data_IF_086932173706
#
_entry.id   IF_086932173706
#
_cell.length_a   1.000
_cell.length_b   1.000
_cell.length_c   1.000
_cell.angle_alpha   90.00
_cell.angle_beta   90.00
_cell.angle_gamma   90.00
#
_symmetry.space_group_name_H-M   'P 1'
#
loop_
_entity.id
_entity.type
_entity.pdbx_description
1 polymer ?
#
# COMPACT_ATOMS: atom_id res chain seq x y z
N UNK A 1 -8.65 0.83 59.42
CA UNK A 1 -10.06 0.23 60.75
C UNK A 1 -11.02 0.49 59.82
N UNK A 2 -12.10 -0.46 59.44
CA UNK A 2 -13.56 -0.60 59.05
C UNK A 2 -13.49 -0.17 58.04
N UNK A 3 -14.05 -0.81 57.17
CA UNK A 3 -15.30 -0.92 55.72
C UNK A 3 -16.54 -1.36 57.00
N UNK A 4 -17.76 -1.56 56.71
CA UNK A 4 -18.71 -1.35 55.70
C UNK A 4 -20.35 -1.07 55.48
N UNK A 5 -20.68 -1.04 54.72
CA UNK A 5 -22.58 -0.88 54.61
C UNK A 5 -23.88 -0.55 54.42
N UNK A 6 -24.25 0.13 53.28
CA UNK A 6 -25.96 -0.14 53.22
C UNK A 6 -26.26 -0.18 51.68
N UNK A 7 -26.64 -1.07 51.20
CA UNK A 7 -28.08 -1.70 50.83
C UNK A 7 -29.27 -1.55 51.36
N UNK A 8 -29.75 -0.77 49.26
CA UNK A 8 -31.10 -1.36 49.36
C UNK A 8 -32.99 -0.48 49.27
N UNK A 9 -33.08 -0.49 48.45
CA UNK A 9 -34.72 -0.42 48.32
C UNK A 9 -35.37 0.45 46.54
N UNK A 10 -35.15 -0.01 45.81
CA UNK A 10 -36.49 -1.39 45.16
C UNK A 10 -37.78 -0.43 45.06
N UNK A 11 -38.13 -0.67 43.27
CA UNK A 11 -39.20 -0.76 43.18
C UNK A 11 -39.66 -0.35 41.03
N UNK A 12 -39.51 -1.13 40.81
CA UNK A 12 -40.05 -2.02 40.00
C UNK A 12 -41.47 -1.41 39.19
N UNK A 13 -41.36 -0.61 38.05
CA UNK A 13 -42.85 -1.45 36.80
C UNK A 13 -42.55 -1.43 35.62
N UNK A 14 -43.21 -2.79 35.27
CA UNK A 14 -42.95 -2.95 33.92
C UNK A 14 -44.35 -1.99 33.34
N UNK A 15 -43.74 -1.80 31.82
CA UNK A 15 -44.38 -2.23 30.37
C UNK A 15 -43.95 -2.82 29.23
N UNK A 16 -43.46 -3.82 28.47
CA UNK A 16 -43.58 -4.30 27.35
C UNK A 16 -45.05 -3.49 26.66
N UNK A 17 -44.95 -2.96 25.06
CA UNK A 17 -45.18 -4.08 24.95
C UNK A 17 -44.94 -4.78 23.52
N UNK A 18 -44.64 -5.96 22.77
CA UNK A 18 -44.30 -6.58 21.85
C UNK A 18 -44.72 -5.60 20.39
N UNK A 19 -44.38 -5.51 19.33
CA UNK A 19 -45.20 -5.74 18.28
C UNK A 19 -43.91 -6.25 16.96
N UNK A 20 -43.72 -6.95 16.05
CA UNK A 20 -42.97 -7.81 14.84
C UNK A 20 -43.14 -6.56 13.61
N UNK A 21 -42.17 -6.43 12.64
CA UNK A 21 -42.09 -6.02 11.38
C UNK A 21 -43.14 -6.02 10.48
N UNK A 22 -43.32 -4.80 9.91
CA UNK A 22 -44.33 -4.67 8.64
C UNK A 22 -43.73 -4.73 7.60
N UNK A 23 -43.31 -6.00 6.78
CA UNK A 23 -43.68 -5.86 5.29
C UNK A 23 -44.93 -5.81 5.00
N UNK A 24 -45.09 -5.39 3.67
CA UNK A 24 -46.86 -5.12 2.97
C UNK A 24 -47.49 -4.18 3.30
N UNK A 25 -47.02 -2.75 2.88
CA UNK A 25 -48.10 -2.22 1.98
C UNK A 25 -48.44 -1.82 0.88
N UNK A 26 -48.87 -2.64 -0.72
CA UNK A 26 -49.39 -2.14 -1.81
C UNK A 26 -49.54 -0.91 -2.01
N UNK A 27 -49.34 -0.12 -2.52
CA UNK A 27 -49.66 1.49 -2.96
C UNK A 27 -49.25 2.03 -4.57
N UNK A 28 -49.67 1.91 -5.48
CA UNK A 28 -49.79 2.81 -6.48
C UNK A 28 -48.53 3.15 -7.82
N UNK A 29 -48.60 2.67 -8.74
CA UNK A 29 -47.51 3.41 -9.34
C UNK A 29 -48.67 4.74 -10.05
N UNK A 30 -47.08 5.54 -9.81
CA UNK A 30 -47.66 7.09 -10.54
C UNK A 30 -46.41 7.07 -11.86
N UNK A 31 -46.58 7.50 -12.92
CA UNK A 31 -45.55 7.51 -13.51
C UNK A 31 -45.02 8.91 -13.45
N UNK A 32 -42.81 8.44 -13.76
CA UNK A 32 -42.34 9.63 -13.64
C UNK A 32 -42.43 10.72 -14.79
N UNK A 33 -42.47 12.30 -14.01
CA UNK A 33 -42.42 13.47 -15.32
C UNK A 33 -41.44 13.65 -15.60
N UNK A 34 -41.37 14.04 -16.48
CA UNK A 34 -39.63 14.31 -17.06
C UNK A 34 -38.94 15.12 -16.41
N UNK A 35 -37.23 14.96 -16.54
CA UNK A 35 -36.43 16.12 -15.47
C UNK A 35 -35.86 16.94 -17.01
N UNK A 36 -36.26 17.65 -17.21
CA UNK A 36 -35.56 18.71 -17.69
C UNK A 36 -34.12 18.95 -17.25
N UNK A 37 -33.70 18.07 -18.22
CA UNK A 37 -31.97 18.13 -18.64
C UNK A 37 -31.41 19.78 -19.12
N UNK A 38 -31.09 20.53 -18.21
CA UNK A 38 -30.16 21.56 -19.68
C UNK A 38 -28.70 20.99 -19.71
N UNK A 39 -28.69 20.80 -20.67
CA UNK A 39 -27.21 20.02 -21.39
C UNK A 39 -26.39 21.27 -21.67
N UNK A 40 -25.24 21.46 -20.26
CA UNK A 40 -24.34 21.93 -20.53
C UNK A 40 -23.29 21.19 -21.18
N UNK A 41 -23.28 20.99 -22.30
CA UNK A 41 -22.10 20.78 -23.18
C UNK A 41 -21.04 21.52 -22.62
N UNK A 42 -20.24 20.69 -22.43
CA UNK A 42 -18.94 21.64 -21.71
C UNK A 42 -18.01 20.29 -22.64
N UNK A 43 -17.41 21.08 -23.62
CA UNK A 43 -16.94 20.69 -25.05
C UNK A 43 -15.47 20.03 -24.46
N UNK A 44 -15.24 18.56 -24.62
CA UNK A 44 -14.60 17.65 -24.37
C UNK A 44 -12.98 18.19 -25.48
N UNK A 45 -12.18 19.20 -24.82
CA UNK A 45 -11.17 19.64 -25.53
C UNK A 45 -10.25 18.25 -25.44
N UNK A 46 -9.86 17.80 -26.28
CA UNK A 46 -8.18 17.00 -26.44
C UNK A 46 -7.31 17.54 -25.92
N UNK A 47 -6.63 16.57 -25.05
CA UNK A 47 -5.25 16.80 -23.75
C UNK A 47 -4.04 17.10 -24.84
N UNK A 48 -3.87 18.32 -24.53
CA UNK A 48 -2.80 18.94 -24.78
C UNK A 48 -2.18 19.40 -23.26
N UNK A 49 -0.75 19.17 -23.11
CA UNK A 49 -0.26 18.90 -21.97
C UNK A 49 -0.13 20.38 -21.52
N UNK A 50 -0.66 20.96 -20.68
CA UNK A 50 -0.59 22.43 -20.05
C UNK A 50 0.46 22.21 -18.91
N UNK A 51 0.72 22.77 -18.44
CA UNK A 51 1.37 22.27 -16.53
C UNK A 51 0.51 22.31 -16.18
N UNK A 52 0.20 22.03 -14.93
CA UNK A 52 -0.92 21.94 -14.43
C UNK A 52 -1.52 23.20 -13.24
N UNK A 53 -1.14 24.05 -13.32
CA UNK A 53 -0.77 25.12 -11.94
C UNK A 53 -0.24 26.26 -12.64
N UNK A 54 -0.69 27.33 -12.46
CA UNK A 54 0.72 28.90 -13.30
C UNK A 54 1.61 29.06 -12.27
N UNK A 55 2.51 30.16 -12.66
CA UNK A 55 3.40 30.43 -12.13
C UNK A 55 3.24 30.72 -10.71
N UNK A 56 2.35 31.68 -10.50
CA UNK A 56 2.21 32.45 -9.49
C UNK A 56 1.52 31.50 -8.03
N UNK A 57 1.22 30.18 -8.20
CA UNK A 57 1.05 29.05 -7.45
C UNK A 57 2.14 28.59 -7.07
N UNK A 58 3.16 28.45 -7.87
CA UNK A 58 4.35 27.37 -7.09
C UNK A 58 4.99 28.24 -6.23
N UNK A 59 5.33 27.20 -4.90
CA UNK A 59 5.90 27.59 -3.93
C UNK A 59 7.55 27.97 -3.99
N UNK A 60 8.18 27.66 -4.92
CA UNK A 60 9.85 27.43 -5.20
C UNK A 60 9.99 28.89 -6.45
N UNK A 61 10.47 30.08 -6.46
CA UNK A 61 10.32 30.92 -7.56
C UNK A 61 11.72 30.87 -8.16
N UNK A 62 12.88 30.42 -7.88
CA UNK A 62 13.71 30.41 -8.40
C UNK A 62 14.21 30.44 -9.41
N UNK A 63 15.13 31.30 -9.81
CA UNK A 63 15.09 31.10 -11.72
C UNK A 63 15.99 30.50 -12.50
N UNK A 64 15.62 29.58 -13.46
CA UNK A 64 16.59 28.44 -13.99
C UNK A 64 17.13 29.06 -15.01
N UNK A 65 18.53 28.87 -15.05
CA UNK A 65 19.31 29.36 -16.06
C UNK A 65 19.75 28.41 -16.51
N UNK A 66 19.32 27.46 -17.71
CA UNK A 66 19.69 26.61 -18.62
C UNK A 66 20.82 26.74 -18.86
N UNK A 67 22.07 26.12 -18.99
CA UNK A 67 23.35 25.93 -19.93
C UNK A 67 23.45 25.99 -21.50
N UNK A 68 22.97 27.18 -21.69
CA UNK A 68 22.51 27.50 -23.13
C UNK A 68 24.44 28.01 -23.80
N UNK A 69 24.64 26.41 -24.57
CA UNK A 69 25.93 26.60 -25.15
C UNK A 69 26.18 27.73 -26.12
N UNK A 70 26.08 28.84 -25.70
CA UNK A 70 26.10 30.15 -26.80
C UNK A 70 25.69 31.37 -25.94
N UNK A 71 26.91 31.57 -24.87
CA UNK A 71 27.71 33.27 -24.97
C UNK A 71 28.31 33.83 -23.86
N UNK A 72 29.70 32.90 -24.50
CA UNK A 72 30.83 33.76 -24.47
C UNK A 72 30.83 34.48 -25.38
N UNK A 73 30.21 35.79 -25.49
CA UNK A 73 30.88 36.85 -25.80
C UNK A 73 30.23 38.51 -25.73
N UNK A 74 29.29 39.03 -24.58
CA UNK A 74 29.40 40.36 -24.41
C UNK A 74 29.14 40.78 -23.02
N UNK A 75 30.23 41.46 -23.02
CA UNK A 75 30.42 42.06 -21.55
C UNK A 75 29.99 42.80 -21.25
N UNK A 76 29.45 43.61 -19.85
CA UNK A 76 29.21 44.06 -18.41
C UNK A 76 27.60 44.93 -18.23
N UNK A 77 26.43 44.37 -18.85
CA UNK A 77 25.51 44.49 -18.64
C UNK A 77 24.49 43.62 -17.98
N UNK A 78 24.95 41.86 -18.03
CA UNK A 78 24.25 40.98 -17.33
C UNK A 78 24.41 40.30 -15.74
N UNK A 79 25.60 41.82 -15.24
CA UNK A 79 26.50 41.35 -13.46
C UNK A 79 24.72 41.36 -12.53
N UNK A 80 23.97 42.00 -12.83
CA UNK A 80 23.07 42.31 -11.80
C UNK A 80 21.73 41.27 -11.92
N UNK A 81 21.63 40.83 -13.36
CA UNK A 81 20.52 40.12 -13.47
C UNK A 81 20.66 38.53 -13.36
N UNK A 82 21.83 38.41 -13.07
CA UNK A 82 22.37 37.20 -12.51
C UNK A 82 22.22 36.65 -10.89
N UNK A 83 22.21 37.56 -10.56
CA UNK A 83 21.73 37.80 -9.02
C UNK A 83 20.51 37.27 -8.45
N UNK A 84 20.61 35.98 -8.24
CA UNK A 84 19.54 34.80 -7.71
C UNK A 84 19.34 33.46 -8.92
N UNK A 85 20.09 33.33 -9.82
CA UNK A 85 19.54 31.91 -10.95
C UNK A 85 20.55 31.17 -10.35
N UNK A 86 19.90 30.01 -10.64
CA UNK A 86 20.39 28.77 -9.91
C UNK A 86 20.69 27.99 -11.40
N UNK A 87 22.21 27.37 -11.38
CA UNK A 87 22.65 26.84 -12.28
C UNK A 87 22.74 25.02 -11.92
N UNK A 88 22.22 24.57 -11.15
CA UNK A 88 21.69 23.22 -11.04
C UNK A 88 20.00 23.13 -10.39
N UNK A 89 19.79 21.92 -10.12
CA UNK A 89 18.52 21.43 -9.97
C UNK A 89 17.86 21.71 -8.44
N UNK A 90 17.10 22.62 -8.30
CA UNK A 90 16.58 22.77 -7.08
C UNK A 90 16.56 21.88 -5.89
N UNK A 91 17.14 22.23 -5.16
CA UNK A 91 17.30 21.12 -3.64
C UNK A 91 18.92 20.18 -4.13
N UNK A 92 19.16 19.99 -5.45
CA UNK A 92 20.36 18.92 -5.23
C UNK A 92 21.32 19.62 -6.50
N UNK A 93 22.60 20.33 -4.99
CA UNK A 93 23.34 21.01 -5.77
C UNK A 93 24.23 19.86 -6.60
N UNK A 94 24.60 18.74 -6.92
CA UNK A 94 25.10 17.90 -7.39
C UNK A 94 25.08 17.47 -8.95
N UNK A 95 23.41 18.42 -9.11
CA UNK A 95 23.23 17.84 -10.52
C UNK A 95 22.90 19.40 -11.58
N UNK A 96 23.91 19.27 -12.44
CA UNK A 96 23.69 20.65 -13.40
C UNK A 96 22.24 20.29 -14.27
N UNK A 97 22.39 21.91 -14.81
CA UNK A 97 21.08 21.84 -15.52
C UNK A 97 21.01 21.30 -16.67
N UNK A 98 21.41 20.17 -17.50
CA UNK A 98 22.25 19.87 -18.02
C UNK A 98 20.85 18.73 -18.26
N UNK A 99 20.32 18.69 -20.03
CA UNK A 99 19.50 17.70 -20.08
C UNK A 99 19.45 16.54 -20.19
N UNK A 100 20.17 15.66 -20.07
CA UNK A 100 20.94 14.51 -20.02
C UNK A 100 20.74 13.93 -18.28
N UNK A 101 21.46 15.04 -17.35
CA UNK A 101 21.84 14.79 -16.39
C UNK A 101 20.51 14.92 -15.42
N UNK A 102 19.33 16.03 -15.81
CA UNK A 102 17.97 15.83 -14.96
C UNK A 102 17.51 14.76 -15.52
N UNK A 103 17.07 14.19 -16.94
CA UNK A 103 16.95 13.19 -16.86
C UNK A 103 17.09 12.02 -16.10
N UNK A 104 18.23 11.97 -15.90
CA UNK A 104 18.79 10.53 -15.20
C UNK A 104 18.24 10.49 -13.40
N UNK A 105 18.34 11.82 -13.49
CA UNK A 105 17.80 12.52 -11.76
C UNK A 105 16.29 12.35 -11.97
N UNK A 106 15.82 12.79 -12.87
CA UNK A 106 14.33 12.59 -12.71
C UNK A 106 13.95 10.84 -12.92
N UNK A 107 14.45 10.22 -13.50
CA UNK A 107 14.26 9.00 -13.74
C UNK A 107 14.76 8.15 -12.51
N UNK A 108 15.93 8.49 -11.99
CA UNK A 108 15.94 7.63 -10.77
C UNK A 108 15.23 8.60 -8.89
N UNK A 109 14.60 9.43 -9.72
CA UNK A 109 13.63 9.90 -8.11
C UNK A 109 12.64 9.76 -8.38
N UNK A 110 12.20 9.39 -9.94
CA UNK A 110 10.20 9.26 -9.70
C UNK A 110 10.00 8.20 -10.72
N UNK A 111 10.45 7.54 -11.25
CA UNK A 111 10.40 6.21 -11.78
C UNK A 111 10.29 5.45 -10.77
N UNK A 112 9.55 3.80 -10.86
CA UNK A 112 9.19 2.74 -10.36
C UNK A 112 9.15 1.76 -11.71
N UNK A 113 10.05 1.21 -12.14
CA UNK A 113 9.92 0.29 -13.40
C UNK A 113 9.19 -0.95 -12.83
N UNK A 114 10.12 -1.71 -11.59
CA UNK A 114 9.59 -2.92 -10.92
C UNK A 114 7.44 -2.81 -10.32
N UNK A 115 6.81 -1.32 -10.56
CA UNK A 115 6.11 -1.37 -10.34
C UNK A 115 5.04 -1.46 -11.42
N UNK A 116 5.64 -1.11 -12.45
CA UNK A 116 5.32 -0.66 -13.78
C UNK A 116 5.04 -1.90 -14.18
N UNK A 117 5.80 -2.79 -14.49
CA UNK A 117 5.76 -4.70 -14.59
C UNK A 117 4.65 -5.21 -13.73
N UNK A 118 5.10 -4.63 -12.49
CA UNK A 118 3.62 -5.58 -11.61
C UNK A 118 2.48 -5.34 -11.62
N UNK A 119 1.87 -3.92 -12.94
CA UNK A 119 0.69 -3.37 -12.74
C UNK A 119 -0.47 -4.04 -13.29
N UNK A 120 -0.36 -4.78 -14.11
CA UNK A 120 -1.05 -5.56 -14.24
C UNK A 120 -1.71 -7.19 -13.29
N UNK A 121 -0.61 -7.52 -12.36
CA UNK A 121 -0.97 -8.05 -11.69
C UNK A 121 -1.46 -7.49 -10.40
N UNK A 122 -0.92 -6.19 -9.77
CA UNK A 122 -0.97 -5.69 -8.53
C UNK A 122 -2.56 -5.86 -8.28
N UNK A 123 -3.61 -5.85 -8.97
CA UNK A 123 -5.07 -5.59 -8.44
C UNK A 123 -5.58 -6.98 -7.73
N UNK A 124 -4.67 -8.59 -7.67
CA UNK A 124 -4.48 -9.21 -6.67
C UNK A 124 -4.29 -9.53 -5.84
N UNK A 125 -3.20 -8.06 -5.03
CA UNK A 125 -2.84 -7.87 -4.47
C UNK A 125 -3.16 -6.62 -3.16
N UNK A 126 -3.24 -5.34 -4.29
CA UNK A 126 -4.11 -4.09 -3.95
C UNK A 126 -5.17 -3.76 -4.46
N UNK A 127 -5.90 -2.51 -3.78
CA UNK A 127 -6.87 -2.08 -4.37
C UNK A 127 -6.86 -1.18 -5.51
N UNK A 128 -7.40 -1.52 -6.16
CA UNK A 128 -6.88 -0.52 -7.78
C UNK A 128 -7.71 0.56 -7.11
N UNK A 129 -7.44 1.57 -6.64
CA UNK A 129 -8.00 2.90 -6.38
C UNK A 129 -7.57 4.17 -5.77
N UNK A 130 -7.15 4.68 -6.99
CA UNK A 130 -6.67 6.45 -6.72
C UNK A 130 -6.67 6.95 -5.06
N UNK A 131 -7.74 7.02 -5.36
CA UNK A 131 -8.45 7.45 -3.58
C UNK A 131 -7.96 6.80 -2.54
N UNK A 132 -7.55 5.48 -2.35
CA UNK A 132 -7.50 4.51 -1.45
C UNK A 132 -5.90 5.10 -0.75
N UNK A 133 -6.10 6.34 -0.41
CA UNK A 133 -4.80 7.20 0.10
C UNK A 133 -5.64 7.45 1.52
N UNK A 134 -5.48 7.43 2.86
CA UNK A 134 -5.57 7.45 4.15
C UNK A 134 -4.67 9.50 4.14
N UNK A 135 -5.57 10.34 4.09
CA UNK A 135 -4.47 11.51 5.57
C UNK A 135 -3.38 11.23 6.63
N UNK A 136 -2.39 11.78 6.55
CA UNK A 136 -1.53 11.69 7.85
C UNK A 136 -2.05 12.10 9.10
N UNK A 137 -3.23 12.91 9.89
CA UNK A 137 -3.40 12.69 10.68
C UNK A 137 -4.49 10.86 11.10
N UNK A 138 -4.86 10.14 9.96
CA UNK A 138 -5.61 9.30 9.84
C UNK A 138 -4.82 7.95 9.96
N UNK A 139 -3.42 8.17 9.10
CA UNK A 139 -2.27 7.54 9.52
C UNK A 139 -1.54 7.05 11.04
N UNK A 140 -1.44 8.32 11.74
CA UNK A 140 -1.35 8.86 13.22
C UNK A 140 -2.15 7.62 14.13
N UNK A 141 -3.76 8.08 14.07
CA UNK A 141 -4.79 7.55 14.29
C UNK A 141 -4.56 5.82 14.02
N UNK A 142 -4.26 5.43 12.90
CA UNK A 142 -4.22 4.26 12.71
C UNK A 142 -2.27 3.61 13.84
N UNK A 143 -2.11 4.24 13.99
CA UNK A 143 -1.12 3.77 15.12
C UNK A 143 0.35 3.55 13.97
N UNK A 144 -0.04 4.25 12.84
CA UNK A 144 1.40 4.23 12.04
C UNK A 144 2.35 5.46 11.94
N UNK A 145 3.60 5.14 12.46
CA UNK A 145 4.58 5.86 12.30
C UNK A 145 5.15 6.61 10.91
N UNK A 146 4.99 7.90 10.38
CA UNK A 146 6.09 8.17 9.28
C UNK A 146 7.04 8.25 9.40
N UNK A 147 7.84 7.32 8.10
CA UNK A 147 8.90 7.50 7.52
C UNK A 147 9.60 7.88 6.91
N UNK A 148 9.92 8.73 6.34
CA UNK A 148 10.67 9.61 5.36
C UNK A 148 11.65 8.44 5.02
N UNK A 149 11.75 8.63 2.78
CA UNK A 149 12.33 7.79 2.78
C UNK A 149 12.76 8.27 1.18
N UNK A 150 13.84 8.41 0.22
CA UNK A 150 14.07 9.34 -0.62
C UNK A 150 13.68 7.94 -1.64
N UNK A 151 13.83 6.57 -1.29
CA UNK A 151 13.56 5.55 -2.89
C UNK A 151 12.04 6.09 -2.86
N UNK A 152 11.66 6.13 -3.75
CA UNK A 152 10.48 6.41 -5.31
C UNK A 152 10.02 5.00 -4.76
N UNK A 153 10.42 3.86 -4.79
CA UNK A 153 9.47 2.53 -4.52
C UNK A 153 8.71 2.19 -3.49
N UNK A 154 9.58 2.87 -2.39
CA UNK A 154 8.46 2.92 -1.21
C UNK A 154 7.50 3.98 -0.66
N UNK A 155 7.66 5.04 -1.54
CA UNK A 155 6.46 5.68 -1.45
C UNK A 155 4.79 5.50 -1.22
N UNK A 156 4.04 5.32 -0.15
CA UNK A 156 2.86 4.79 0.05
C UNK A 156 2.89 3.68 0.48
N UNK A 157 3.99 3.04 0.65
CA UNK A 157 4.21 1.55 0.61
C UNK A 157 3.91 1.67 2.47
N UNK A 158 3.65 0.52 3.26
CA UNK A 158 3.30 0.68 4.49
C UNK A 158 3.71 -0.66 4.96
N UNK A 159 4.06 -1.04 6.11
CA UNK A 159 4.23 -2.01 7.04
C UNK A 159 4.22 -1.98 8.51
N UNK A 160 3.07 -2.70 9.06
CA UNK A 160 2.87 -3.03 10.27
C UNK A 160 2.50 -1.41 10.96
N UNK A 161 3.20 -0.97 11.82
CA UNK A 161 3.04 0.48 12.40
C UNK A 161 3.93 1.38 11.31
N UNK A 162 4.53 0.90 10.61
CA UNK A 162 5.33 2.26 9.56
C UNK A 162 4.60 2.62 8.37
N UNK A 163 4.94 3.52 7.67
CA UNK A 163 4.15 4.16 6.53
C UNK A 163 5.71 4.72 6.20
N UNK A 164 5.97 4.14 4.83
CA UNK A 164 7.06 4.91 4.32
C UNK A 164 6.59 6.20 2.79
N UNK A 165 7.21 7.61 3.25
CA UNK A 165 6.68 8.55 2.50
C UNK A 165 7.72 9.55 1.72
N UNK A 166 8.17 8.92 0.62
CA UNK A 166 9.35 10.19 -0.21
C UNK A 166 8.89 11.68 0.13
N UNK A 167 9.59 12.30 0.60
CA UNK A 167 9.41 13.88 1.09
C UNK A 167 9.34 14.32 -0.62
N UNK A 168 8.53 15.62 -0.55
CA UNK A 168 8.21 16.07 -2.04
C UNK A 168 9.61 17.08 -2.41
N UNK A 169 10.30 16.54 -3.84
CA UNK A 169 11.71 17.05 -3.82
C UNK A 169 11.17 18.69 -4.42
N UNK A 170 12.39 19.43 -4.00
CA UNK A 170 11.94 21.00 -4.66
C UNK A 170 11.31 21.00 -5.74
N UNK A 171 12.39 20.40 -6.57
CA UNK A 171 12.21 21.02 -8.17
C UNK A 171 10.50 21.06 -8.71
N UNK A 172 10.27 19.93 -7.93
CA UNK A 172 8.49 19.88 -8.20
C UNK A 172 7.48 21.00 -7.79
N UNK A 173 8.28 21.91 -7.36
CA UNK A 173 7.50 22.87 -6.69
C UNK A 173 8.06 24.23 -7.30
N UNK A 174 8.92 24.25 -8.15
CA UNK A 174 9.38 25.64 -9.15
C UNK A 174 8.24 25.20 -10.60
N UNK A 175 7.90 26.44 -10.87
CA UNK A 175 7.04 26.25 -12.69
C UNK A 175 8.28 26.18 -13.51
N UNK A 176 9.45 26.97 -13.70
CA UNK A 176 10.14 26.68 -14.56
C UNK A 176 11.01 25.41 -15.06
N UNK A 177 10.86 24.61 -13.84
CA UNK A 177 11.79 23.33 -13.87
C UNK A 177 10.39 22.27 -14.67
N UNK A 178 8.93 22.96 -14.39
CA UNK A 178 8.07 22.21 -15.28
C UNK A 178 7.81 22.34 -16.50
N UNK A 179 7.86 23.86 -16.92
CA UNK A 179 8.21 24.29 -18.37
C UNK A 179 9.13 23.77 -18.84
N UNK A 180 10.05 23.17 -18.38
CA UNK A 180 11.81 23.13 -19.46
C UNK A 180 11.99 21.91 -19.95
N UNK A 181 11.74 21.04 -18.10
CA UNK A 181 11.59 19.38 -18.17
C UNK A 181 10.72 18.51 -18.31
N UNK A 182 9.50 18.66 -18.00
CA UNK A 182 8.53 17.99 -17.75
C UNK A 182 7.54 18.12 -18.90
N UNK A 183 7.06 18.80 -19.84
CA UNK A 183 6.45 19.07 -20.69
C UNK A 183 6.84 18.45 -21.71
N UNK A 184 5.91 17.49 -22.38
CA UNK A 184 6.44 16.48 -23.60
C UNK A 184 6.98 17.70 -25.02
N UNK A 185 8.51 17.30 -25.04
CA UNK A 185 8.19 18.28 -26.14
C UNK A 185 7.56 18.03 -27.55
N UNK A 186 6.84 18.53 -28.26
CA UNK A 186 6.88 18.27 -29.95
C UNK A 186 7.50 17.23 -30.68
N UNK A 187 9.03 17.18 -30.36
CA UNK A 187 9.99 16.55 -31.28
C UNK A 187 10.29 15.52 -30.24
N UNK A 188 10.14 14.47 -31.41
CA UNK A 188 10.93 12.88 -31.38
C UNK A 188 11.82 12.22 -30.97
N UNK A 189 12.57 12.87 -30.06
CA UNK A 189 13.72 12.59 -29.10
C UNK A 189 13.36 11.92 -27.92
N UNK A 190 13.20 10.61 -28.01
CA UNK A 190 12.96 9.39 -27.34
C UNK A 190 13.62 9.42 -25.43
N UNK A 191 13.91 10.60 -24.85
CA UNK A 191 14.45 10.23 -23.83
C UNK A 191 13.82 11.29 -22.67
N UNK A 192 12.62 11.70 -22.96
CA UNK A 192 11.98 12.47 -21.77
C UNK A 192 10.99 11.86 -21.25
N UNK A 193 11.16 11.96 -19.83
CA UNK A 193 10.76 11.32 -18.90
C UNK A 193 9.12 12.24 -18.72
N UNK A 194 7.80 10.77 -18.87
CA UNK A 194 6.70 11.16 -18.54
C UNK A 194 6.52 11.77 -17.44
N UNK A 195 6.11 13.30 -17.78
CA UNK A 195 5.43 14.52 -16.52
C UNK A 195 4.22 13.64 -15.78
N UNK A 196 3.63 12.74 -16.35
CA UNK A 196 2.51 12.00 -15.96
C UNK A 196 3.04 11.37 -14.50
N UNK A 197 4.15 11.61 -13.77
CA UNK A 197 5.11 10.63 -13.30
C UNK A 197 4.97 11.55 -12.07
N UNK A 198 5.08 12.53 -12.08
CA UNK A 198 5.34 13.96 -11.34
C UNK A 198 4.17 14.21 -10.83
N UNK A 199 2.93 14.49 -11.97
CA UNK A 199 1.53 14.85 -11.51
C UNK A 199 0.74 14.16 -10.54
N UNK A 200 1.35 12.48 -11.29
CA UNK A 200 0.86 11.27 -9.98
C UNK A 200 1.61 11.40 -8.82
N UNK A 201 2.64 11.91 -8.66
CA UNK A 201 3.17 12.04 -7.42
C UNK A 201 2.68 13.21 -6.34
N UNK A 202 2.67 14.31 -7.15
CA UNK A 202 1.97 15.29 -6.35
C UNK A 202 0.24 14.96 -6.35
N UNK A 203 -0.34 14.72 -7.01
CA UNK A 203 -1.99 14.04 -6.62
C UNK A 203 -2.21 13.23 -5.92
N UNK A 204 -0.65 12.38 -5.05
CA UNK A 204 -0.73 11.51 -4.13
C UNK A 204 -0.51 12.02 -2.49
N UNK A 205 -0.12 13.76 -2.76
CA UNK A 205 0.38 14.38 -1.52
C UNK A 205 -1.04 14.93 -1.54
N UNK A 206 -1.71 15.45 -2.51
CA UNK A 206 -3.10 16.30 -2.42
C UNK A 206 -4.06 15.54 -1.88
N UNK A 207 -4.11 14.21 -1.86
CA UNK A 207 -4.68 13.01 -0.83
C UNK A 207 -4.29 12.82 0.70
N UNK A 208 -2.94 12.83 0.56
CA UNK A 208 -2.27 12.74 1.87
C UNK A 208 -1.78 13.79 2.80
N UNK A 209 -2.37 15.21 2.05
CA UNK A 209 -2.22 16.47 2.79
C UNK A 209 -3.30 17.58 2.39
N UNK A 210 -4.79 16.67 3.23
CA UNK A 210 -5.60 17.27 2.82
C UNK A 210 -6.12 18.54 3.63
N UNK A 211 -5.72 18.56 5.18
CA UNK A 211 -5.86 19.35 5.89
C UNK A 211 -5.33 20.12 6.77
N UNK A 212 -5.36 21.55 7.53
CA UNK A 212 -3.77 21.84 7.89
C UNK A 212 -2.93 21.57 8.98
N UNK A 213 -4.00 20.53 9.26
CA UNK A 213 -3.44 19.95 10.30
C UNK A 213 -2.67 18.91 9.61
N UNK A 214 -2.94 18.28 8.31
CA UNK A 214 -1.94 17.06 7.68
C UNK A 214 -0.65 17.90 7.29
N UNK A 215 -0.61 19.47 7.06
CA UNK A 215 0.40 20.17 6.75
C UNK A 215 1.12 20.35 7.53
N UNK A 216 0.78 20.33 8.79
CA UNK A 216 1.44 20.46 10.57
C UNK A 216 2.46 19.54 10.45
N UNK A 217 1.62 18.19 10.57
CA UNK A 217 2.55 16.88 10.54
C UNK A 217 3.46 16.49 9.29
N UNK A 218 2.94 16.99 8.25
CA UNK A 218 4.35 17.16 6.85
C UNK A 218 5.77 17.25 7.56
N UNK A 219 5.05 18.83 8.03
CA UNK A 219 6.33 19.51 8.28
C UNK A 219 7.38 18.81 9.55
N UNK A 220 6.66 18.12 10.79
CA UNK A 220 7.57 17.59 11.53
C UNK A 220 7.69 16.63 11.24
N UNK A 221 7.58 15.66 10.33
CA UNK A 221 8.03 14.44 9.43
C UNK A 221 8.92 14.70 8.34
N UNK A 222 9.26 16.42 8.35
CA UNK A 222 10.28 16.70 7.20
C UNK A 222 9.48 15.84 5.76
N UNK A 223 8.58 15.96 5.19
CA UNK A 223 7.94 15.45 3.81
C UNK A 223 7.37 16.60 3.02
N UNK A 224 7.09 18.11 3.37
CA UNK A 224 7.36 18.76 2.78
C UNK A 224 8.75 19.96 3.09
N UNK A 225 9.52 20.62 1.84
CA UNK A 225 10.84 21.57 2.32
C UNK A 225 9.84 22.58 2.90
N UNK A 226 11.00 22.93 3.73
CA UNK A 226 11.11 24.26 4.72
C UNK A 226 10.62 25.88 4.12
N UNK A 227 10.91 25.55 2.74
CA UNK A 227 10.78 26.67 1.70
C UNK A 227 9.09 27.16 2.05
N UNK A 228 8.04 25.73 1.98
CA UNK A 228 6.82 26.48 1.84
C UNK A 228 6.46 26.95 3.31
N UNK A 229 6.11 28.06 3.50
CA UNK A 229 5.95 28.59 5.04
C UNK A 229 4.41 28.37 4.71
N UNK A 230 3.45 28.92 4.28
CA UNK A 230 2.16 28.71 4.90
C UNK A 230 1.35 27.74 4.21
N UNK A 231 0.44 27.26 5.26
CA UNK A 231 -0.51 26.62 4.35
C UNK A 231 -1.28 26.85 3.09
N UNK A 232 -1.41 28.58 3.35
CA UNK A 232 -2.20 29.10 2.71
C UNK A 232 -1.78 28.60 0.51
N UNK A 233 -0.34 28.73 0.74
CA UNK A 233 0.70 28.55 -0.34
C UNK A 233 0.31 27.13 -0.80
N UNK A 234 0.64 26.48 0.15
CA UNK A 234 0.28 24.93 0.00
C UNK A 234 -0.77 24.22 -0.74
N UNK A 235 -2.33 24.97 -0.11
CA UNK A 235 -3.40 24.75 -0.23
C UNK A 235 -3.83 24.81 -1.81
N UNK A 236 -3.39 26.12 -2.29
CA UNK A 236 -3.52 26.82 -3.83
C UNK A 236 -2.84 26.24 -4.93
N UNK A 237 -1.34 25.36 -4.44
CA UNK A 237 -0.57 24.85 -5.33
C UNK A 237 -1.51 23.40 -5.13
N UNK A 238 -1.26 22.60 -4.19
CA UNK A 238 -2.13 21.36 -4.31
C UNK A 238 -3.04 21.27 -4.84
N UNK A 239 -4.13 21.95 -4.68
CA UNK A 239 -5.32 22.07 -5.12
C UNK A 239 -5.71 21.45 -6.73
N UNK A 240 -4.86 22.26 -7.54
CA UNK A 240 -4.82 21.66 -9.14
C UNK A 240 -4.67 20.32 -9.20
N UNK A 241 -3.95 19.31 -8.44
CA UNK A 241 -3.61 17.90 -8.01
C UNK A 241 -4.76 17.07 -7.96
N UNK A 242 -5.67 17.56 -6.93
CA UNK A 242 -6.64 17.11 -6.14
C UNK A 242 -7.96 16.18 -7.04
N UNK A 243 -8.15 16.82 -8.12
CA UNK A 243 -9.07 15.95 -8.88
C UNK A 243 -9.30 15.57 -10.23
N UNK A 244 -7.38 14.98 -10.43
CA UNK A 244 -7.08 15.10 -11.86
C UNK A 244 -7.65 13.13 -12.02
N UNK A 245 -8.23 13.15 -13.33
CA UNK A 245 -8.08 11.55 -13.83
C UNK A 245 -7.44 10.65 -13.92
N UNK A 246 -7.50 9.19 -13.59
CA UNK A 246 -6.71 8.55 -13.90
C UNK A 246 -5.62 8.76 -14.37
N UNK A 247 -6.35 8.78 -15.90
CA UNK A 247 -5.91 8.78 -17.49
C UNK A 247 -4.24 9.76 -17.75
N UNK A 248 -4.43 10.98 -16.71
CA UNK A 248 -3.73 11.63 -16.91
C UNK A 248 -2.30 11.06 -15.92
N UNK A 249 -2.35 10.52 -15.50
CA UNK A 249 -1.84 9.70 -14.69
C UNK A 249 -0.94 8.76 -14.67
N UNK A 250 0.84 8.74 -14.34
CA UNK A 250 1.40 7.28 -14.33
C UNK A 250 0.68 6.27 -13.63
N UNK A 251 1.36 5.14 -14.16
CA UNK A 251 0.44 3.59 -13.83
C UNK A 251 0.51 3.09 -12.33
N UNK A 252 1.78 3.34 -11.81
CA UNK A 252 2.11 3.64 -10.61
C UNK A 252 0.84 3.96 -9.24
N UNK A 253 0.68 5.16 -9.76
CA UNK A 253 -0.43 6.15 -8.89
C UNK A 253 -2.15 5.97 -9.07
N UNK A 254 -2.17 4.95 -10.21
CA UNK A 254 -3.80 4.36 -10.26
C UNK A 254 -3.66 3.65 -9.01
N UNK A 255 -3.05 3.17 -8.20
CA UNK A 255 -3.27 2.03 -6.69
C UNK A 255 -2.69 3.22 -5.57
N UNK A 256 -3.34 3.56 -4.42
CA UNK A 256 -3.14 4.40 -3.50
C UNK A 256 -2.06 3.75 -2.34
N UNK A 257 -2.33 3.44 -1.69
CA UNK A 257 -1.41 2.75 -0.33
C UNK A 257 -1.00 1.51 -0.47
N UNK A 258 0.27 1.06 -0.84
CA UNK A 258 0.47 -0.24 -1.10
C UNK A 258 0.82 -1.26 0.55
N UNK A 259 1.07 -2.42 0.92
CA UNK A 259 0.79 -2.81 2.14
C UNK A 259 2.44 -3.86 1.16
N UNK A 260 3.51 -3.80 2.22
CA UNK A 260 4.80 -4.28 1.84
C UNK A 260 4.52 -5.97 1.90
N UNK A 261 4.45 -6.64 3.02
CA UNK A 261 3.98 -7.92 2.97
C UNK A 261 3.25 -8.30 1.61
N UNK A 262 2.47 -7.87 1.37
CA UNK A 262 1.19 -8.04 0.02
C UNK A 262 2.36 -7.78 -1.14
N UNK A 263 2.81 -6.96 -1.34
CA UNK A 263 3.95 -6.43 -2.65
C UNK A 263 5.14 -7.82 -2.39
N UNK A 264 5.86 -7.86 -1.42
CA UNK A 264 6.39 -8.67 -1.44
C UNK A 264 6.02 -10.32 -1.79
N UNK A 265 4.61 -10.71 -1.77
CA UNK A 265 4.44 -11.49 -2.10
C UNK A 265 4.27 -11.49 -3.48
N UNK A 266 4.04 -10.57 -4.19
CA UNK A 266 3.90 -9.93 -5.71
C UNK A 266 5.48 -10.32 -6.13
N UNK A 267 6.26 -9.67 -5.99
CA UNK A 267 7.72 -10.48 -6.25
C UNK A 267 8.17 -11.68 -6.14
N UNK A 268 7.72 -12.27 -5.22
CA UNK A 268 7.98 -13.84 -5.25
C UNK A 268 7.18 -14.62 -6.22
N UNK A 269 5.80 -14.20 -6.69
CA UNK A 269 5.00 -15.09 -7.55
C UNK A 269 5.42 -14.49 -8.99
N UNK A 270 5.29 -13.59 -9.38
CA UNK A 270 5.84 -12.89 -10.55
C UNK A 270 6.65 -12.62 -11.02
N UNK A 271 8.08 -12.53 -9.80
CA UNK A 271 9.61 -12.64 -10.28
C UNK A 271 9.56 -11.17 -11.53
N UNK A 272 9.53 -10.29 -11.61
CA UNK A 272 9.98 -8.73 -12.36
C UNK A 272 11.26 -9.12 -12.63
N UNK A 273 11.51 -8.87 -13.55
CA UNK A 273 12.95 -8.31 -13.86
C UNK A 273 13.84 -7.32 -13.16
N UNK A 274 13.05 -6.41 -12.65
CA UNK A 274 13.80 -4.99 -12.17
C UNK A 274 13.76 -5.88 -10.83
N UNK A 275 13.00 -6.52 -10.41
CA UNK A 275 13.86 -7.11 -8.76
C UNK A 275 15.08 -7.04 -8.38
N UNK A 276 15.55 -6.00 -7.29
CA UNK A 276 17.00 -6.60 -6.78
C UNK A 276 16.80 -7.98 -5.97
N UNK A 277 15.16 -8.45 -5.58
CA UNK A 277 15.30 -9.47 -4.78
C UNK A 277 14.70 -10.49 -4.88
N UNK A 278 14.72 -12.13 -4.97
CA UNK A 278 13.55 -12.73 -5.67
C UNK A 278 12.41 -12.84 -4.43
N UNK A 279 13.29 -12.48 -3.17
CA UNK A 279 12.25 -13.24 -1.73
C UNK A 279 10.85 -11.63 -1.43
N UNK A 280 11.79 -10.38 -1.63
CA UNK A 280 11.22 -9.22 -0.57
C UNK A 280 11.39 -8.15 -1.99
N UNK A 281 10.31 -7.14 -1.29
CA UNK A 281 10.27 -5.68 -2.49
C UNK A 281 11.62 -4.97 -1.73
N UNK A 282 11.44 -5.11 -0.32
CA UNK A 282 12.45 -4.07 0.32
C UNK A 282 12.41 -5.22 1.15
N UNK A 283 14.01 -4.75 1.70
CA UNK A 283 14.58 -6.07 2.99
C UNK A 283 14.61 -5.36 4.37
N UNK A 284 13.28 -6.18 4.78
CA UNK A 284 12.69 -5.87 6.54
C UNK A 284 13.31 -5.94 7.63
N UNK A 285 14.98 -6.39 7.63
CA UNK A 285 15.75 -6.40 8.46
C UNK A 285 16.98 -6.33 8.26
N UNK A 286 17.73 -5.55 8.62
CA UNK A 286 19.52 -6.01 8.86
C UNK A 286 19.65 -7.42 10.02
N UNK A 287 19.27 -7.23 10.52
CA UNK A 287 19.04 -8.11 11.83
C UNK A 287 18.57 -9.98 12.09
N UNK A 288 19.11 -10.72 12.54
CA UNK A 288 18.73 -12.03 12.02
C UNK A 288 17.50 -12.13 13.56
N UNK A 289 17.71 -11.73 14.00
CA UNK A 289 17.17 -11.86 15.33
C UNK A 289 15.62 -11.47 15.29
N UNK A 290 15.00 -10.46 14.93
CA UNK A 290 13.94 -10.43 14.80
C UNK A 290 12.96 -10.94 13.45
N UNK A 291 14.04 -11.56 12.72
CA UNK A 291 13.38 -13.13 11.99
C UNK A 291 13.37 -14.11 12.79
N UNK A 292 14.28 -14.49 13.34
CA UNK A 292 14.19 -15.63 13.92
C UNK A 292 13.01 -15.84 15.69
N UNK A 293 12.64 -14.82 16.32
CA UNK A 293 11.93 -14.50 17.23
C UNK A 293 10.53 -14.94 16.58
N UNK A 294 10.15 -14.50 15.40
CA UNK A 294 8.89 -14.88 14.65
C UNK A 294 9.16 -16.05 14.28
N UNK A 295 9.76 -16.83 14.08
CA UNK A 295 9.81 -18.37 13.11
C UNK A 295 10.20 -19.02 14.37
N UNK A 296 10.60 -18.35 15.54
CA UNK A 296 10.35 -19.86 16.16
C UNK A 296 9.51 -20.51 17.54
N UNK A 297 7.89 -19.47 17.55
CA UNK A 297 6.82 -19.72 17.92
C UNK A 297 6.31 -21.07 16.71
N UNK A 298 5.84 -20.91 15.63
CA UNK A 298 5.76 -21.62 14.63
C UNK A 298 6.74 -22.99 14.80
N UNK A 299 7.97 -23.03 14.46
CA UNK A 299 9.33 -23.91 14.71
C UNK A 299 9.01 -24.62 16.14
N UNK A 300 8.92 -24.31 17.41
CA UNK A 300 8.49 -24.78 18.35
C UNK A 300 6.86 -25.65 18.56
N UNK A 301 5.94 -25.06 17.95
CA UNK A 301 4.60 -25.63 17.46
C UNK A 301 4.84 -27.13 16.49
N UNK A 302 5.81 -26.78 15.54
CA UNK A 302 5.93 -28.00 14.61
C UNK A 302 6.76 -29.16 15.31
N UNK A 303 7.85 -28.57 16.13
CA UNK A 303 8.68 -29.53 16.49
C UNK A 303 7.78 -30.40 17.88
N UNK A 304 7.17 -29.76 18.76
CA UNK A 304 6.18 -30.42 19.60
C UNK A 304 5.27 -31.36 19.43
N UNK A 305 4.78 -30.54 17.92
CA UNK A 305 3.68 -31.67 17.19
C UNK A 305 4.70 -32.74 16.22
N UNK A 306 5.67 -32.95 15.64
CA UNK A 306 6.07 -33.84 15.63
C UNK A 306 6.87 -34.82 16.51
N UNK A 307 7.33 -34.12 17.49
CA UNK A 307 7.73 -35.45 19.14
C UNK A 307 6.22 -36.20 19.63
N UNK A 308 5.69 -35.34 19.70
CA UNK A 308 4.13 -35.89 19.77
C UNK A 308 3.95 -37.19 19.00
N UNK A 309 3.89 -36.75 17.61
CA UNK A 309 3.80 -37.65 16.51
C UNK A 309 4.79 -39.04 16.75
N UNK A 310 5.91 -38.84 16.75
CA UNK A 310 6.99 -39.82 16.82
C UNK A 310 7.00 -41.00 18.21
N UNK A 311 6.42 -40.09 19.55
CA UNK A 311 6.91 -40.57 20.82
C UNK A 311 4.79 -41.30 20.93
N UNK A 312 4.01 -41.27 20.20
CA UNK A 312 2.67 -41.99 19.74
C UNK A 312 2.94 -43.32 18.47
N UNK A 313 4.44 -42.91 17.85
CA UNK A 313 4.64 -43.86 16.73
C UNK A 313 5.74 -45.21 17.81
N UNK A 314 6.40 -44.54 18.66
CA UNK A 314 7.22 -45.28 19.31
C UNK A 314 6.28 -46.35 20.39
N UNK A 315 5.01 -45.54 21.03
CA UNK A 315 4.37 -46.71 21.91
C UNK A 315 4.10 -47.38 20.76
N UNK A 316 3.29 -47.30 19.94
CA UNK A 316 3.12 -49.02 19.00
C UNK A 316 4.08 -49.35 18.48
N UNK A 317 5.54 -49.08 18.43
CA UNK A 317 6.32 -50.25 18.37
C UNK A 317 6.68 -50.63 19.13
N UNK A 318 7.14 -50.17 20.54
CA UNK A 318 7.50 -50.57 21.54
C UNK A 318 6.51 -51.55 21.94
N UNK A 319 5.63 -52.27 21.98
CA UNK A 319 4.41 -53.61 22.67
C UNK A 319 4.78 -54.72 22.23
N UNK A 320 6.18 -55.48 22.97
CA UNK A 320 6.37 -56.61 23.02
C UNK A 320 5.20 -57.63 22.83
N UNK A 321 5.70 -58.78 21.90
CA UNK A 321 4.71 -59.84 21.81
C UNK A 321 5.01 -60.71 23.13
N UNK A 322 5.85 -60.81 23.86
CA UNK A 322 6.45 -61.64 24.64
C UNK A 322 6.92 -61.05 26.08
N UNK A 323 6.57 -60.19 26.38
CA UNK A 323 7.15 -59.61 27.94
C UNK A 323 6.41 -60.74 29.30
N UNK A 324 7.45 -61.22 30.53
CA UNK A 324 7.26 -61.66 31.25
C UNK A 324 6.50 -60.86 32.65
N UNK A 325 6.08 -59.84 32.18
CA UNK A 325 5.02 -58.97 33.46
C UNK A 325 3.93 -59.05 33.22
N UNK A 326 3.78 -59.77 31.65
CA UNK A 326 2.11 -60.05 31.65
C UNK A 326 1.75 -61.74 31.48
N UNK A 327 2.43 -62.38 32.30
CA UNK A 327 2.05 -64.03 31.85
C UNK A 327 1.13 -64.29 32.79
N UNK A 328 0.61 -63.58 33.59
CA UNK A 328 -0.99 -64.12 34.55
C UNK A 328 -1.55 -62.92 34.23
N UNK A 329 -1.92 -62.29 32.91
CA UNK A 329 -3.15 -62.03 32.21
C UNK A 329 -3.39 -62.96 30.89
N UNK A 330 -4.66 -63.66 31.30
CA UNK A 330 -5.08 -64.89 29.95
C UNK A 330 -4.71 -64.01 28.51
N UNK A 331 -4.54 -64.92 27.18
CA UNK A 331 -3.76 -64.28 26.44
C UNK A 331 -5.20 -63.57 25.27
N UNK A 332 -5.97 -63.40 26.32
CA UNK A 332 -7.41 -62.34 26.03
C UNK A 332 -7.14 -61.13 26.24
N UNK A 333 -6.68 -61.24 27.38
CA UNK A 333 -5.82 -59.70 28.32
C UNK A 333 -5.15 -58.79 27.58
N UNK A 334 -4.23 -59.51 27.16
CA UNK A 334 -2.44 -58.72 26.89
C UNK A 334 -3.07 -58.52 24.98
N UNK A 335 -4.27 -59.07 24.43
CA UNK A 335 -4.54 -58.75 23.17
C UNK A 335 -5.13 -57.31 23.26
N UNK A 336 -6.08 -57.40 24.64
CA UNK A 336 -7.19 -56.30 24.46
C UNK A 336 -6.42 -55.12 24.57
N UNK A 337 -4.85 -54.96 26.01
CA UNK A 337 -4.24 -53.82 26.29
C UNK A 337 -3.58 -53.33 24.55
N UNK A 338 -3.26 -54.57 23.88
CA UNK A 338 -2.35 -53.77 22.55
C UNK A 338 -2.82 -53.00 21.98
N UNK A 339 -4.76 -53.47 21.52
CA UNK A 339 -5.67 -53.00 20.67
C UNK A 339 -6.31 -51.53 21.10
N UNK A 340 -5.91 -51.35 22.99
CA UNK A 340 -6.08 -50.12 23.39
C UNK A 340 -4.73 -49.04 23.19
N UNK A 341 -3.47 -49.40 22.89
CA UNK A 341 -2.45 -48.93 22.85
C UNK A 341 -2.84 -48.24 21.41
N UNK A 342 -3.03 -49.51 20.53
CA UNK A 342 -2.64 -49.15 18.85
C UNK A 342 -3.95 -48.11 18.16
N UNK A 343 -4.72 -48.00 19.14
CA UNK A 343 -6.41 -47.58 19.06
C UNK A 343 -6.03 -45.59 19.19
N UNK A 344 -5.26 -45.79 20.39
CA UNK A 344 -4.93 -44.44 21.19
C UNK A 344 -3.89 -43.65 19.61
N UNK A 345 -3.11 -44.72 19.32
CA UNK A 345 -2.05 -44.14 18.47
C UNK A 345 -2.50 -43.65 17.21
N UNK A 346 -3.39 -44.10 17.14
CA UNK A 346 -4.56 -43.89 15.39
C UNK A 346 -5.28 -42.72 15.63
N UNK A 347 -5.90 -42.51 16.91
CA UNK A 347 -6.48 -41.09 17.36
C UNK A 347 -5.63 -40.17 17.57
N UNK A 348 -4.51 -39.87 18.01
CA UNK A 348 -3.24 -39.28 18.20
C UNK A 348 -2.89 -38.58 16.89
N UNK A 349 -2.31 -39.46 16.14
CA UNK A 349 -1.72 -39.21 14.37
C UNK A 349 -3.12 -38.58 13.64
N UNK A 350 -4.65 -39.07 13.77
CA UNK A 350 -5.80 -38.78 13.02
C UNK A 350 -6.02 -37.25 13.39
N UNK A 351 -5.82 -36.83 14.97
CA UNK A 351 -5.86 -35.82 15.83
C UNK A 351 -4.91 -34.66 15.35
N UNK A 352 -3.67 -35.07 15.04
CA UNK A 352 -3.03 -34.32 14.36
C UNK A 352 -3.26 -33.87 13.05
N UNK A 353 -3.45 -34.67 12.29
CA UNK A 353 -3.42 -34.91 10.56
C UNK A 353 -4.61 -33.34 10.74
N UNK A 354 -5.65 -33.71 11.59
CA UNK A 354 -7.04 -33.11 11.72
C UNK A 354 -6.72 -31.67 12.37
N UNK A 355 -6.00 -31.52 13.06
CA UNK A 355 -5.11 -30.16 13.38
C UNK A 355 -4.42 -29.61 12.41
N UNK A 356 -3.45 -29.47 11.46
CA UNK A 356 -2.84 -29.45 10.44
C UNK A 356 -3.96 -29.01 9.33
N UNK A 357 -4.85 -30.05 9.08
CA UNK A 357 -6.13 -29.65 7.61
C UNK A 357 -6.58 -28.38 8.30
N UNK A 358 -6.66 -28.06 9.79
CA UNK A 358 -8.00 -27.09 10.08
C UNK A 358 -6.81 -25.91 10.01
N UNK A 359 -5.91 -25.95 10.10
CA UNK A 359 -4.45 -24.73 11.08
C UNK A 359 -3.94 -24.04 9.17
N UNK A 360 -4.01 -24.87 8.32
CA UNK A 360 -3.32 -24.78 7.11
C UNK A 360 -4.43 -24.83 6.15
N UNK A 361 -5.18 -26.02 5.93
CA UNK A 361 -5.83 -26.68 4.93
C UNK A 361 -6.99 -25.49 4.77
N UNK A 362 -7.70 -24.86 5.74
CA UNK A 362 -8.85 -23.77 5.66
C UNK A 362 -8.45 -22.51 5.26
N UNK A 363 -7.39 -21.68 5.77
CA UNK A 363 -6.75 -20.76 4.87
C UNK A 363 -6.14 -21.05 3.56
N UNK A 364 -5.92 -21.49 3.40
CA UNK A 364 -5.29 -21.95 2.07
C UNK A 364 -6.68 -22.18 1.01
N UNK A 365 -7.62 -23.19 1.17
CA UNK A 365 -9.05 -23.02 0.64
C UNK A 365 -9.69 -21.71 0.64
N UNK A 366 -9.21 -20.96 1.50
CA UNK A 366 -10.09 -19.13 1.68
C UNK A 366 -9.22 -18.14 0.53
N UNK A 367 -8.06 -18.33 0.38
CA UNK A 367 -6.82 -17.91 0.02
C UNK A 367 -7.35 -18.06 -1.74
N UNK A 368 -7.67 -19.48 -1.90
CA UNK A 368 -7.76 -19.56 -3.54
C UNK A 368 -9.04 -19.76 -3.69
N UNK A 369 -10.11 -19.62 -2.78
CA UNK A 369 -11.24 -19.13 -3.20
C UNK A 369 -11.24 -17.30 -3.43
N UNK A 370 -10.42 -16.84 -2.69
CA UNK A 370 -10.57 -15.18 -3.08
C UNK A 370 -9.59 -15.26 -4.08
N UNK A 371 -8.68 -15.81 -4.41
CA UNK A 371 -7.94 -15.40 -5.96
C UNK A 371 -8.92 -16.03 -6.98
N UNK A 372 -9.80 -16.77 -7.21
CA UNK A 372 -10.28 -17.28 -8.16
C UNK A 372 -11.41 -16.56 -8.20
N UNK A 373 -12.02 -15.96 -7.21
CA UNK A 373 -13.17 -14.31 -7.54
C UNK A 373 -12.80 -13.51 -7.93
N UNK A 374 -11.62 -13.26 -7.29
CA UNK A 374 -10.86 -12.42 -8.21
C UNK A 374 -10.50 -12.13 -9.53
N UNK A 375 -9.96 -13.31 -10.07
CA UNK A 375 -9.77 -13.55 -11.49
C UNK A 375 -11.11 -13.53 -12.28
N UNK A 376 -12.20 -14.46 -11.36
CA UNK A 376 -13.50 -13.86 -12.41
C UNK A 376 -13.93 -12.69 -12.25
N UNK A 377 -13.52 -11.59 -11.60
CA UNK A 377 -14.57 -10.64 -11.51
C UNK A 377 -13.43 -9.75 -12.52
N UNK A 378 -12.22 -9.70 -12.78
CA UNK A 378 -11.39 -9.53 -13.42
C UNK A 378 -11.70 -9.26 -14.67
N UNK A 379 -11.51 -10.90 -15.05
CA UNK A 379 -12.15 -10.83 -16.43
C UNK A 379 -13.60 -10.72 -16.75
N UNK A 380 -14.78 -10.19 -16.11
CA UNK A 380 -15.73 -9.64 -16.17
C UNK A 380 -15.69 -8.00 -16.60
N UNK A 381 -14.58 -7.42 -15.65
CA UNK A 381 -14.22 -6.03 -15.90
C UNK A 381 -13.12 -5.75 -17.43
N UNK A 382 -12.92 -6.84 -17.67
CA UNK A 382 -12.02 -6.72 -19.58
C UNK A 382 -12.90 -7.26 -20.20
N UNK A 383 -13.88 -8.14 -19.88
CA UNK A 383 -14.80 -8.16 -20.76
C UNK A 383 -15.70 -7.00 -21.15
N UNK A 384 -16.33 -6.21 -20.09
CA UNK A 384 -16.89 -5.08 -20.40
C UNK A 384 -16.63 -3.73 -20.70
N UNK A 385 -14.99 -3.96 -20.58
CA UNK A 385 -14.26 -2.54 -21.41
C UNK A 385 -14.47 -3.22 -22.89
N UNK A 386 -14.33 -4.45 -23.51
CA UNK A 386 -13.80 -4.88 -24.68
C UNK A 386 -15.39 -4.80 -25.89
N UNK A 387 -16.62 -4.52 -24.83
CA UNK A 387 -17.55 -4.32 -25.96
C UNK A 387 -18.23 -2.93 -25.45
N UNK A 388 -17.85 -1.61 -24.74
CA UNK A 388 -17.92 -0.59 -24.97
C UNK A 388 -16.86 0.18 -25.73
#
# INVERSE_FOLDING_TARGET
>A
MYSPTCASCCCLRLHRPSCLPPWLVTGNKLPPQPKSQSKSKRMSTSTSSQIPFPPFCAPNKDRLTPHDGASLQNGSFEAENIAGCITHVPGDPAVNLLPDNVHAHLSHHLETPLLDELYENLWLIAKKSSRNIDPLHTQRVKGRSIVPTEDPRLHLTWHRDRIYIKPVPVFLLNYEFWATYLQPSTQESSSHLDGSIAVGFLRSYALLVPHRLDFMLAKEAHLIPDDVKDWLQWSKFISHFRNLPDESVARRYHYGQLRLSRLSWAVRIFRPQHARTVWFYEIPYWSTTSLLSRATVPLLFVFAGVSLALSSMQVVLSVPADDPWFHGLGQSGLRNIGRAFWSFSIAVILGWIAIWVLLLGIPIAILAWQVSWGLARERKRRAGVSVA
#
